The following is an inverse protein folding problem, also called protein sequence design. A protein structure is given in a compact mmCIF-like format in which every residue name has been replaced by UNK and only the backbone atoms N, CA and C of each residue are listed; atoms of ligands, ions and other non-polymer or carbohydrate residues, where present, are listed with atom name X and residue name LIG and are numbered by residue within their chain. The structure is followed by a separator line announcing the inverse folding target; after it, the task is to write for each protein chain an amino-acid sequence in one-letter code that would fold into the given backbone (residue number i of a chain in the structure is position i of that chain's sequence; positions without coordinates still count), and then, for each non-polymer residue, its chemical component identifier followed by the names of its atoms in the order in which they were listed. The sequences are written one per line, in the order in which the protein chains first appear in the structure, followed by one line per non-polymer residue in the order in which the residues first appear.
data_IF_886931769013
#
_entry.id   IF_886931769013
#
_cell.length_a   1.000
_cell.length_b   1.000
_cell.length_c   1.000
_cell.angle_alpha   90.00
_cell.angle_beta   90.00
_cell.angle_gamma   90.00
#
_symmetry.space_group_name_H-M   'P 1'
#
loop_
_entity.id
_entity.type
_entity.pdbx_description
1 polymer ?
#
# COMPACT_ATOMS: atom_id res chain seq x y z
N UNK A 1 11.09 -16.12 10.44
CA UNK A 1 9.81 -16.12 9.87
C UNK A 1 10.44 -15.43 8.39
N UNK A 2 10.01 -16.05 7.49
CA UNK A 2 10.33 -15.08 6.32
C UNK A 2 9.54 -13.56 5.92
N UNK A 3 10.36 -13.05 5.85
CA UNK A 3 9.96 -11.33 5.44
C UNK A 3 8.65 -11.15 4.43
N UNK A 4 8.80 -11.98 3.61
CA UNK A 4 7.35 -12.55 2.79
C UNK A 4 5.79 -12.27 3.84
N UNK A 5 5.92 -13.11 4.91
CA UNK A 5 4.83 -13.55 5.96
C UNK A 5 4.58 -12.19 6.85
N UNK A 6 5.45 -11.71 7.61
CA UNK A 6 5.31 -10.10 7.55
C UNK A 6 4.58 -8.88 6.80
N UNK A 7 5.36 -8.83 5.62
CA UNK A 7 4.40 -8.07 4.78
C UNK A 7 3.29 -8.48 4.66
N UNK A 8 2.85 -9.91 4.20
CA UNK A 8 1.85 -10.53 3.71
C UNK A 8 0.83 -10.30 4.71
N UNK A 9 0.95 -10.13 6.41
CA UNK A 9 0.31 -10.13 7.15
C UNK A 9 0.00 -8.95 7.34
N UNK A 10 0.61 -7.73 7.17
CA UNK A 10 0.61 -6.34 7.54
C UNK A 10 -0.49 -5.87 6.85
N UNK A 11 -0.17 -6.26 5.09
CA UNK A 11 -0.74 -5.65 3.95
C UNK A 11 -2.87 -6.27 3.94
N UNK A 12 -2.66 -7.25 4.27
CA UNK A 12 -3.78 -8.14 5.07
C UNK A 12 -5.14 -7.13 6.39
N UNK A 13 -3.92 -6.82 7.35
CA UNK A 13 -4.63 -6.11 8.17
C UNK A 13 -4.22 -4.11 7.65
N UNK A 14 -3.92 -3.72 7.32
CA UNK A 14 -4.22 -2.57 6.26
C UNK A 14 -5.31 -2.39 5.34
N UNK A 15 -5.52 -3.57 4.41
CA UNK A 15 -6.35 -3.70 3.67
C UNK A 15 -7.79 -3.97 4.59
N UNK A 16 -8.02 -4.63 5.47
CA UNK A 16 -8.94 -5.23 6.38
C UNK A 16 -9.43 -3.67 7.13
N UNK A 17 -8.81 -3.09 7.87
CA UNK A 17 -8.60 -1.43 8.34
C UNK A 17 -9.51 -0.58 7.41
N UNK A 18 -9.14 -0.60 6.30
CA UNK A 18 -9.75 0.35 5.19
C UNK A 18 -10.87 -0.07 4.93
N UNK A 19 -11.16 -1.23 4.52
CA UNK A 19 -12.03 -2.02 4.32
C UNK A 19 -13.54 -1.77 5.07
N UNK A 20 -12.98 -1.69 6.64
CA UNK A 20 -13.85 -1.11 7.69
C UNK A 20 -14.33 0.69 7.58
N UNK A 21 -13.37 0.51 7.52
CA UNK A 21 -13.03 2.61 7.50
C UNK A 21 -14.23 2.91 6.50
N UNK A 22 -14.15 2.69 5.50
CA UNK A 22 -15.00 2.79 4.36
C UNK A 22 -16.35 2.51 4.22
N UNK A 23 -16.54 1.23 4.59
CA UNK A 23 -17.62 0.60 5.46
C UNK A 23 -18.49 1.35 6.54
N UNK A 24 -17.69 1.89 7.14
CA UNK A 24 -18.27 2.38 8.31
C UNK A 24 -18.49 4.00 7.85
N UNK A 25 -18.14 4.94 6.95
CA UNK A 25 -18.21 5.77 6.55
C UNK A 25 -19.43 6.27 4.91
N UNK A 26 -19.66 4.73 4.46
CA UNK A 26 -20.79 4.88 3.62
C UNK A 26 -21.90 4.59 4.41
N UNK A 27 -21.85 3.56 5.66
CA UNK A 27 -22.81 3.60 6.86
C UNK A 27 -23.47 4.56 7.26
N UNK A 28 -22.18 5.39 7.77
CA UNK A 28 -22.72 7.00 7.75
C UNK A 28 -23.38 7.79 7.19
N UNK A 29 -23.01 7.57 5.62
CA UNK A 29 -23.44 8.91 4.73
C UNK A 29 -25.03 8.38 4.16
N UNK A 30 -25.40 7.05 4.21
CA UNK A 30 -26.42 5.84 3.38
C UNK A 30 -26.26 6.05 2.40
N UNK A 31 -24.44 5.87 2.15
CA UNK A 31 -24.72 5.59 0.56
C UNK A 31 -24.49 4.01 0.26
N UNK A 32 -24.71 3.34 -0.36
CA UNK A 32 -24.78 1.88 -0.95
C UNK A 32 -23.10 1.97 -1.46
N UNK A 33 -22.64 0.99 -0.60
CA UNK A 33 -20.87 0.79 -0.99
C UNK A 33 -20.91 0.33 -2.50
N UNK A 34 -20.27 0.67 -3.22
CA UNK A 34 -19.51 0.03 -4.63
C UNK A 34 -18.43 -0.56 -4.36
N UNK A 35 -18.85 -1.65 -4.77
CA UNK A 35 -18.01 -3.21 -4.73
C UNK A 35 -15.93 -2.72 -5.41
N UNK A 36 -16.07 -2.09 -6.37
CA UNK A 36 -15.43 -1.56 -7.37
C UNK A 36 -14.33 -0.57 -6.25
N UNK A 37 -15.00 0.14 -5.70
CA UNK A 37 -14.27 1.15 -4.86
C UNK A 37 -13.56 0.68 -3.34
N UNK A 38 -14.09 -0.44 -2.98
CA UNK A 38 -14.13 -0.82 -1.72
C UNK A 38 -12.48 -2.05 -2.17
N UNK A 39 -12.69 -2.77 -3.50
CA UNK A 39 -11.85 -3.56 -4.12
C UNK A 39 -10.53 -2.35 -4.11
N UNK A 40 -10.40 -1.62 -4.65
CA UNK A 40 -9.68 -0.55 -5.56
C UNK A 40 -8.83 -0.27 -4.29
N UNK A 41 -9.87 0.59 -2.96
CA UNK A 41 -8.87 0.91 -1.89
C UNK A 41 -8.26 0.16 -1.03
N UNK A 42 -8.87 -1.43 -0.63
CA UNK A 42 -8.08 -2.29 -0.30
C UNK A 42 -6.74 -2.95 -0.99
N UNK A 43 -6.69 -2.97 -2.17
CA UNK A 43 -5.88 -2.79 -2.71
C UNK A 43 -4.81 -2.18 -2.77
N UNK A 44 -4.91 -0.79 -2.86
CA UNK A 44 -4.40 0.46 -2.27
C UNK A 44 -3.58 0.39 -0.82
N UNK A 45 -4.64 0.30 0.01
CA UNK A 45 -4.32 -0.24 1.77
C UNK A 45 -3.06 -1.04 1.34
N UNK A 46 -3.42 -1.97 1.11
CA UNK A 46 -2.46 -3.35 0.76
C UNK A 46 -1.32 -3.75 0.27
N UNK A 47 -0.88 -2.25 -0.81
CA UNK A 47 0.39 -2.15 -1.09
C UNK A 47 1.25 -1.29 -0.44
N UNK A 48 0.87 -0.58 0.50
CA UNK A 48 1.54 0.47 1.53
C UNK A 48 2.55 -0.59 1.96
N UNK A 49 2.20 -1.48 2.73
CA UNK A 49 3.64 -2.05 3.26
C UNK A 49 4.33 -2.78 2.27
N UNK A 50 4.16 -3.03 1.38
CA UNK A 50 4.88 -3.68 0.21
C UNK A 50 5.84 -2.42 -0.03
N UNK A 51 5.43 -1.04 -0.41
CA UNK A 51 6.42 0.37 -0.52
C UNK A 51 7.13 0.68 0.58
N UNK A 52 6.48 0.55 1.84
CA UNK A 52 7.59 0.89 2.69
C UNK A 52 9.13 -0.30 2.50
N UNK A 53 8.46 -1.73 2.78
CA UNK A 53 9.37 -2.63 2.39
C UNK A 53 10.72 -2.66 1.67
N UNK A 54 10.17 -2.05 -0.22
CA UNK A 54 10.87 -1.49 -0.82
C UNK A 54 11.81 -0.76 -0.71
N UNK A 55 11.42 0.46 -0.23
CA UNK A 55 12.25 1.41 -0.04
C UNK A 55 13.35 0.88 0.98
N UNK A 56 12.93 0.20 2.17
CA UNK A 56 13.76 -0.14 3.07
C UNK A 56 14.99 -1.23 2.20
N UNK A 57 14.50 -2.25 1.59
CA UNK A 57 15.65 -2.86 0.67
C UNK A 57 16.46 -2.00 -0.31
N UNK A 58 15.76 -0.88 -0.76
CA UNK A 58 16.76 0.10 -0.77
C UNK A 58 17.73 0.48 -0.58
N UNK A 59 18.19 0.81 0.78
CA UNK A 59 18.77 0.79 2.02
C UNK A 59 19.56 -0.04 2.67
N UNK A 60 19.45 -1.31 2.34
CA UNK A 60 20.08 -2.58 3.32
C UNK A 60 21.55 -2.78 2.48
N UNK A 61 22.41 -2.46 3.12
CA UNK A 61 23.93 -3.15 2.58
C UNK A 61 24.16 -4.00 1.75
N UNK A 62 23.28 -5.29 2.48
CA UNK A 62 23.73 -6.51 1.64
C UNK A 62 23.18 -6.83 -0.29
N UNK A 63 21.96 -5.46 -0.23
CA UNK A 63 21.52 -5.15 -1.81
C UNK A 63 22.26 -4.33 -2.43
N UNK A 64 22.41 -3.28 -1.52
CA UNK A 64 23.38 -2.19 -2.20
C UNK A 64 25.08 -2.91 -2.93
N UNK A 65 25.64 -3.50 -1.80
CA UNK A 65 27.06 -4.15 -2.49
C UNK A 65 26.65 -5.14 -3.45
N UNK A 66 25.61 -5.90 -4.26
CA UNK A 66 25.41 -6.76 -5.15
C UNK A 66 24.58 -6.22 -6.60
N UNK A 67 24.30 -4.49 -5.96
CA UNK A 67 23.51 -4.37 -7.44
C UNK A 67 23.61 -2.60 -7.18
N UNK A 68 25.23 -2.12 -7.31
CA UNK A 68 25.35 -0.94 -6.83
C UNK A 68 25.00 -0.14 -8.38
N UNK A 69 23.80 1.08 -8.36
CA UNK A 69 22.86 1.90 -9.05
C UNK A 69 21.44 1.22 -9.42
N UNK A 70 21.35 -0.54 -9.03
CA UNK A 70 19.92 -0.69 -9.32
C UNK A 70 19.16 -0.12 -7.92
N UNK A 71 19.74 0.37 -6.74
CA UNK A 71 19.15 0.56 -5.78
C UNK A 71 18.44 1.74 -5.78
N UNK A 72 18.43 2.27 -6.30
CA UNK A 72 18.00 3.57 -6.34
C UNK A 72 16.36 3.28 -7.18
N UNK A 73 16.34 2.21 -7.81
CA UNK A 73 14.94 2.00 -8.73
C UNK A 73 14.48 1.17 -7.49
N UNK A 74 14.89 0.15 -6.97
CA UNK A 74 13.96 -0.15 -5.69
C UNK A 74 13.48 0.92 -4.67
N UNK A 75 14.64 2.05 -4.19
CA UNK A 75 13.83 3.01 -3.35
C UNK A 75 12.14 3.95 -4.43
N UNK A 76 13.05 4.44 -5.77
CA UNK A 76 12.17 4.75 -6.41
C UNK A 76 10.59 3.87 -6.77
N UNK A 77 10.74 2.88 -7.11
CA UNK A 77 9.28 2.00 -7.15
C UNK A 77 8.59 1.74 -5.94
N UNK A 78 9.13 1.86 -4.67
CA UNK A 78 8.25 1.90 -3.13
C UNK A 78 8.29 3.34 -3.27
N UNK A 79 8.32 4.35 -3.91
CA UNK A 79 7.91 5.73 -2.97
C UNK A 79 6.83 5.83 -4.14
N UNK A 80 6.83 5.24 -5.78
CA UNK A 80 6.10 5.22 -6.73
C UNK A 80 4.54 4.85 -5.88
N UNK A 81 4.67 3.55 -5.22
CA UNK A 81 3.95 2.72 -4.95
C UNK A 81 3.18 3.28 -3.74
N UNK A 82 3.84 4.08 -2.71
CA UNK A 82 3.22 4.80 -2.02
C UNK A 82 2.79 5.90 -2.50
N UNK A 83 3.27 6.77 -3.07
CA UNK A 83 2.23 8.12 -4.06
C UNK A 83 0.95 7.36 -4.61
N UNK A 84 1.07 6.23 -5.27
CA UNK A 84 -0.07 5.50 -6.19
C UNK A 84 -1.82 5.24 -4.64
N UNK A 85 -0.94 4.70 -4.12
CA UNK A 85 -1.42 4.44 -2.41
C UNK A 85 -1.88 5.50 -2.00
N UNK A 86 -1.50 6.33 -1.78
CA UNK A 86 -1.94 7.71 -0.75
C UNK A 86 -3.05 7.95 -1.79
N UNK A 87 -2.61 8.45 -2.84
CA UNK A 87 -3.79 8.63 -4.10
C UNK A 87 -4.79 8.04 -4.39
N UNK A 88 -4.90 6.64 -4.21
CA UNK A 88 -5.88 6.03 -4.24
C UNK A 88 -6.73 6.13 -2.76
N UNK A 89 -6.03 6.42 -1.69
CA UNK A 89 -7.09 6.38 -0.68
C UNK A 89 -7.33 7.94 -0.22
N UNK A 90 -6.71 8.77 -0.34
CA UNK A 90 -6.99 10.44 0.01
C UNK A 90 -7.33 11.43 -1.36
N UNK A 91 -7.14 11.03 -2.87
CA UNK A 91 -7.02 11.66 -3.63
C UNK A 91 -8.57 11.32 -4.36
N UNK A 92 -9.02 12.66 -3.64
CA UNK A 92 -10.98 13.01 -4.25
C UNK A 92 -10.57 12.52 -5.82
N UNK A 93 -11.28 11.23 -5.94
CA UNK A 93 -12.41 11.17 -6.70
C UNK A 93 -13.20 11.80 -6.49
N UNK A 94 -13.19 13.20 -7.66
CA UNK A 94 -14.06 13.96 -8.09
C UNK A 94 -15.21 13.56 -8.33
N UNK A 95 -16.38 13.93 -7.61
CA UNK A 95 -17.64 13.08 -7.53
C UNK A 95 -18.08 13.30 -9.32
#
# INVERSE_FOLDING_TARGET
MPISTIINFAATVFALIEVCRYLYMCFKSKVNPRLEKIVSNALAASSAPMGFALIIAGFDPSIMKQLEGLNIYYTLAGVSLLFVTFRALFGRESA
#
